data_IF_453261091485
#
_entry.id   IF_453261091485
#
_cell.length_a   1.000
_cell.length_b   1.000
_cell.length_c   1.000
_cell.angle_alpha   90.00
_cell.angle_beta   90.00
_cell.angle_gamma   90.00
#
_symmetry.space_group_name_H-M   'P 1'
#
loop_
_entity.id
_entity.type
_entity.pdbx_description
1 polymer ?
#
# COMPACT_ATOMS: atom_id res chain seq x y z
N UNK A 1 10.79 -32.51 -5.44
CA UNK A 1 9.13 -32.12 -5.12
C UNK A 1 8.81 -33.48 -4.94
N UNK A 2 8.05 -33.92 -3.84
CA UNK A 2 7.41 -34.64 -3.86
C UNK A 2 6.36 -35.39 -4.50
N UNK A 3 6.08 -36.56 -4.98
CA UNK A 3 4.47 -36.25 -6.23
C UNK A 3 3.25 -35.88 -5.57
N UNK A 4 3.33 -35.84 -4.54
CA UNK A 4 1.88 -35.41 -3.79
C UNK A 4 1.78 -33.43 -3.85
N UNK A 5 3.27 -33.08 -4.03
CA UNK A 5 3.21 -31.65 -3.97
C UNK A 5 3.08 -31.46 -5.28
N UNK A 6 3.63 -31.98 -6.26
CA UNK A 6 3.48 -31.95 -7.74
C UNK A 6 2.00 -32.07 -8.33
N UNK A 7 1.34 -32.77 -7.53
CA UNK A 7 -0.41 -32.98 -7.51
C UNK A 7 -1.10 -31.93 -7.04
N UNK A 8 -0.51 -31.66 -5.96
CA UNK A 8 -1.60 -29.92 -5.13
C UNK A 8 -1.08 -28.98 -6.39
N UNK A 9 0.17 -28.51 -6.55
CA UNK A 9 0.67 -27.43 -7.33
C UNK A 9 -0.37 -27.07 -8.56
N UNK A 10 -0.74 -29.19 -9.59
CA UNK A 10 -1.35 -28.66 -10.43
C UNK A 10 -2.80 -28.17 -10.02
N UNK A 11 -3.63 -28.60 -9.26
CA UNK A 11 -4.95 -28.38 -8.87
C UNK A 11 -4.91 -26.97 -8.35
N UNK A 12 -4.02 -26.97 -7.62
CA UNK A 12 -4.05 -25.04 -7.33
C UNK A 12 -3.76 -23.95 -8.17
N UNK A 13 -3.16 -24.50 -9.69
CA UNK A 13 -3.01 -23.54 -10.83
C UNK A 13 -4.44 -23.78 -11.92
N UNK A 14 -4.92 -25.39 -11.47
CA UNK A 14 -6.05 -25.16 -12.56
C UNK A 14 -7.44 -24.54 -11.77
N UNK A 15 -7.19 -24.46 -10.28
CA UNK A 15 -8.28 -23.63 -9.54
C UNK A 15 -8.22 -21.98 -10.16
N UNK A 16 -6.74 -21.70 -10.20
CA UNK A 16 -6.52 -20.05 -10.11
C UNK A 16 -6.99 -19.52 -11.87
N UNK A 17 -6.56 -20.72 -12.61
CA UNK A 17 -7.06 -20.80 -14.33
C UNK A 17 -8.72 -20.56 -14.32
N UNK A 18 -9.29 -21.53 -13.37
CA UNK A 18 -11.13 -21.70 -13.39
C UNK A 18 -11.61 -20.18 -12.99
N UNK A 19 -11.02 -19.57 -11.69
CA UNK A 19 -11.08 -18.43 -11.14
C UNK A 19 -11.24 -17.30 -11.84
N UNK A 20 -9.63 -17.27 -12.82
CA UNK A 20 -9.51 -15.65 -13.82
C UNK A 20 -10.52 -16.48 -15.07
N UNK A 21 -10.81 -17.61 -15.69
CA UNK A 21 -11.93 -17.65 -16.75
C UNK A 21 -13.28 -17.73 -16.56
N UNK A 22 -13.57 -17.89 -15.27
CA UNK A 22 -15.22 -18.00 -14.24
C UNK A 22 -15.13 -16.55 -13.41
N UNK A 23 -15.02 -15.69 -13.53
CA UNK A 23 -14.97 -14.81 -12.32
C UNK A 23 -16.33 -13.94 -12.62
N UNK A 24 -16.72 -13.42 -13.67
CA UNK A 24 -17.85 -12.87 -13.88
C UNK A 24 -19.13 -13.65 -13.40
N UNK A 25 -19.13 -15.10 -13.35
CA UNK A 25 -19.91 -16.32 -12.74
C UNK A 25 -19.86 -15.39 -11.22
N UNK A 26 -19.00 -15.30 -10.54
CA UNK A 26 -18.77 -15.20 -9.02
C UNK A 26 -19.01 -16.68 -8.44
N UNK A 27 -18.23 -17.43 -9.14
CA UNK A 27 -18.30 -18.67 -8.36
C UNK A 27 -17.90 -18.88 -6.90
N UNK A 28 -18.59 -19.79 -6.58
CA UNK A 28 -18.52 -19.63 -4.76
C UNK A 28 -17.62 -21.20 -4.32
N UNK A 29 -17.14 -20.82 -3.01
CA UNK A 29 -16.04 -21.92 -2.54
C UNK A 29 -16.77 -23.53 -2.93
N UNK A 30 -17.65 -23.64 -3.08
CA UNK A 30 -18.16 -25.32 -3.51
C UNK A 30 -18.07 -25.35 -4.81
N UNK A 31 -18.26 -24.58 -5.85
CA UNK A 31 -18.15 -25.13 -7.09
C UNK A 31 -16.62 -24.70 -7.61
N UNK A 32 -15.59 -24.10 -7.16
CA UNK A 32 -14.64 -23.98 -7.68
C UNK A 32 -13.55 -25.53 -7.09
N UNK A 33 -13.98 -26.07 -5.80
CA UNK A 33 -13.64 -27.00 -4.90
C UNK A 33 -14.03 -28.29 -5.65
N UNK A 34 -15.24 -28.08 -6.30
CA UNK A 34 -15.61 -29.33 -7.52
C UNK A 34 -14.99 -29.55 -8.58
N UNK A 35 -14.70 -28.57 -9.02
CA UNK A 35 -13.76 -28.34 -9.97
C UNK A 35 -12.34 -28.82 -9.87
N UNK A 36 -11.98 -29.10 -8.90
CA UNK A 36 -10.59 -29.40 -8.63
C UNK A 36 -10.85 -31.11 -7.87
N UNK A 37 -11.98 -31.58 -7.41
CA UNK A 37 -12.28 -32.54 -7.02
C UNK A 37 -11.56 -32.83 -5.61
N UNK A 38 -11.94 -31.63 -5.27
CA UNK A 38 -11.50 -31.28 -3.47
C UNK A 38 -12.90 -30.63 -2.86
N UNK A 39 -13.22 -31.08 -1.47
CA UNK A 39 -13.92 -30.66 -0.21
C UNK A 39 -13.55 -29.26 -0.38
N UNK A 40 -14.67 -28.25 -0.01
CA UNK A 40 -14.50 -26.73 0.01
C UNK A 40 -13.44 -26.42 1.21
N UNK A 41 -13.55 -27.35 2.57
CA UNK A 41 -12.39 -27.08 3.39
C UNK A 41 -11.03 -27.52 2.85
N UNK A 42 -10.80 -28.59 2.00
CA UNK A 42 -9.71 -28.69 2.23
C UNK A 42 -9.06 -28.20 1.31
N UNK A 43 -10.30 -27.74 -0.21
CA UNK A 43 -9.63 -26.68 -1.03
C UNK A 43 -9.02 -25.24 -0.35
N UNK A 44 -9.93 -25.01 0.43
CA UNK A 44 -9.86 -23.26 1.01
C UNK A 44 -8.41 -23.38 1.87
N UNK A 45 -8.16 -24.54 2.30
CA UNK A 45 -6.46 -24.83 3.11
C UNK A 45 -5.46 -24.94 2.24
N UNK A 46 -5.54 -25.58 1.36
CA UNK A 46 -4.94 -26.01 0.31
C UNK A 46 -4.31 -24.77 -0.66
N UNK A 47 -5.34 -24.02 -1.32
CA UNK A 47 -5.11 -22.87 -1.93
C UNK A 47 -5.10 -21.40 -1.07
N UNK A 48 -5.27 -22.04 0.29
CA UNK A 48 -4.42 -20.58 1.32
C UNK A 48 -2.95 -20.86 1.16
N UNK A 49 -2.63 -21.74 1.29
CA UNK A 49 -1.30 -22.63 1.88
C UNK A 49 -0.08 -22.12 0.17
N UNK A 50 -1.10 -22.43 -0.81
CA UNK A 50 0.28 -22.35 -2.25
C UNK A 50 -0.30 -20.69 -2.44
N UNK A 51 -1.30 -20.25 -2.67
CA UNK A 51 -1.85 -19.08 -3.27
C UNK A 51 -1.14 -17.69 -2.18
N UNK A 52 -1.07 -17.78 -1.07
CA UNK A 52 -0.69 -17.13 0.18
C UNK A 52 -2.45 -16.38 0.56
N UNK A 53 -3.26 -16.33 0.11
CA UNK A 53 -4.92 -16.38 -0.08
C UNK A 53 -5.77 -16.97 0.05
N UNK A 54 -7.21 -16.83 0.75
CA UNK A 54 -8.18 -17.45 0.59
C UNK A 54 -8.75 -17.28 -1.24
N UNK A 55 -9.32 -18.32 -1.65
CA UNK A 55 -9.65 -18.21 -3.07
C UNK A 55 -10.89 -17.11 -3.30
N UNK A 56 -12.01 -16.60 -2.09
CA UNK A 56 -12.81 -15.53 -2.03
C UNK A 56 -12.09 -14.53 -2.22
N UNK A 57 -11.19 -13.92 -1.69
CA UNK A 57 -10.46 -13.12 -1.86
C UNK A 57 -9.52 -12.59 -2.84
N UNK A 58 -8.99 -14.13 -3.59
CA UNK A 58 -8.34 -14.21 -4.72
C UNK A 58 -9.58 -13.87 -5.75
N UNK A 59 -10.24 -14.33 -6.19
CA UNK A 59 -11.58 -13.77 -6.89
C UNK A 59 -11.93 -12.46 -6.97
N UNK A 60 -12.14 -11.78 -5.64
CA UNK A 60 -12.42 -10.30 -5.67
C UNK A 60 -11.34 -9.19 -5.91
N UNK A 61 -9.80 -9.98 -5.94
CA UNK A 61 -8.66 -9.10 -7.01
C UNK A 61 -9.04 -9.23 -7.98
N UNK A 62 -9.18 -10.15 -8.39
CA UNK A 62 -9.31 -10.42 -9.95
C UNK A 62 -10.57 -9.56 -10.33
N UNK A 63 -11.37 -9.41 -9.99
CA UNK A 63 -12.87 -8.59 -10.17
C UNK A 63 -12.48 -7.12 -9.69
N UNK A 64 -11.71 -6.60 -9.53
CA UNK A 64 -11.11 -5.32 -8.79
C UNK A 64 -10.35 -5.27 -10.26
N UNK A 65 -9.18 -6.03 -9.99
CA UNK A 65 -8.61 -5.59 -11.87
C UNK A 65 -9.25 -5.45 -12.44
N UNK A 66 -10.04 -6.58 -12.95
CA UNK A 66 -10.78 -6.25 -14.18
C UNK A 66 -11.52 -4.67 -14.05
N UNK A 67 -12.37 -4.37 -13.02
CA UNK A 67 -13.04 -2.64 -13.20
C UNK A 67 -11.82 -2.15 -13.15
N UNK A 68 -10.89 -2.22 -12.54
CA UNK A 68 -9.76 -1.11 -12.91
C UNK A 68 -9.43 -0.52 -14.30
N UNK A 69 -9.64 -1.61 -15.23
CA UNK A 69 -9.04 -1.98 -16.73
C UNK A 69 -10.28 -1.10 -16.98
N UNK A 70 -11.42 -1.35 -17.04
CA UNK A 70 -12.59 -0.81 -17.51
C UNK A 70 -12.59 0.96 -17.37
N UNK A 71 -12.35 0.86 -16.24
CA UNK A 71 -12.46 2.85 -15.27
C UNK A 71 -11.55 3.44 -16.29
N UNK A 72 -10.40 3.03 -16.52
CA UNK A 72 -9.29 3.04 -17.10
C UNK A 72 -8.91 3.37 -18.56
N UNK A 73 -9.54 2.10 -18.96
CA UNK A 73 -9.29 2.20 -20.50
C UNK A 73 -10.69 2.85 -21.31
N UNK A 74 -11.82 3.13 -20.60
CA UNK A 74 -13.09 3.74 -21.16
C UNK A 74 -13.71 5.09 -20.31
N UNK A 75 -13.55 6.04 -20.69
CA UNK A 75 -13.76 7.50 -19.97
C UNK A 75 -15.34 7.40 -19.82
N UNK A 76 -16.38 6.87 -21.06
CA UNK A 76 -17.06 7.02 -20.75
C UNK A 76 -17.81 5.70 -19.71
N UNK A 77 -17.41 4.60 -19.17
CA UNK A 77 -17.79 3.70 -18.67
C UNK A 77 -18.10 3.71 -17.12
N UNK A 78 -19.50 4.07 -17.16
CA UNK A 78 -19.87 3.78 -15.51
C UNK A 78 -19.88 3.13 -14.69
N UNK A 79 -19.74 3.36 -13.29
CA UNK A 79 -19.30 2.63 -12.37
C UNK A 79 -20.38 0.87 -12.47
N UNK A 80 -21.48 1.45 -12.87
CA UNK A 80 -22.83 0.39 -13.44
C UNK A 80 -22.16 -1.37 -14.69
N UNK A 81 -21.55 -0.24 -15.25
CA UNK A 81 -20.79 -1.04 -16.27
C UNK A 81 -19.42 -1.84 -15.99
N UNK A 82 -18.60 -1.25 -15.27
CA UNK A 82 -17.59 -2.39 -14.43
C UNK A 82 -18.45 -2.73 -13.72
N UNK A 83 -19.06 -2.91 -12.50
CA UNK A 83 -19.77 -3.67 -11.57
C UNK A 83 -20.44 -5.12 -12.47
N UNK A 84 -21.02 -4.85 -13.97
CA UNK A 84 -21.67 -5.52 -14.34
C UNK A 84 -20.63 -6.40 -14.70
N UNK A 85 -20.12 -5.82 -16.10
CA UNK A 85 -19.37 -6.67 -16.49
C UNK A 85 -18.26 -7.47 -15.99
N UNK A 86 -18.20 -7.18 -13.85
CA UNK A 86 -17.20 -7.82 -13.17
C UNK A 86 -18.10 -9.27 -12.74
N UNK A 87 -19.21 -9.54 -13.18
CA UNK A 87 -20.96 -9.91 -12.43
C UNK A 87 -20.73 -9.86 -11.13
N UNK A 88 -20.67 -8.49 -10.34
CA UNK A 88 -21.03 -8.23 -8.93
C UNK A 88 -22.14 -7.87 -9.22
N UNK A 89 -22.63 -7.75 -7.95
CA UNK A 89 -24.27 -7.80 -7.57
C UNK A 89 -24.74 -6.23 -8.09
N UNK A 90 -23.94 -5.44 -7.96
CA UNK A 90 -23.94 -4.27 -8.44
C UNK A 90 -23.08 -2.75 -7.90
N UNK A 91 -23.30 -1.69 -7.92
CA UNK A 91 -22.38 -0.96 -7.86
C UNK A 91 -21.98 -0.77 -6.30
N UNK A 92 -22.50 -0.83 -5.39
CA UNK A 92 -22.29 -0.98 -4.00
C UNK A 92 -21.24 -1.92 -3.63
N UNK A 93 -21.64 -3.03 -4.13
CA UNK A 93 -20.52 -4.36 -4.34
C UNK A 93 -18.86 -3.89 -4.52
N UNK A 94 -19.30 -3.33 -5.99
CA UNK A 94 -17.89 -3.06 -6.80
C UNK A 94 -17.05 -1.81 -5.59
N UNK A 95 -18.14 -1.02 -4.72
CA UNK A 95 -17.62 0.20 -3.91
C UNK A 95 -17.00 -0.70 -2.83
N UNK A 96 -17.19 -1.33 -2.15
CA UNK A 96 -16.85 -1.86 -0.82
C UNK A 96 -15.67 -2.63 -1.46
N UNK A 97 -15.64 -3.52 -2.41
CA UNK A 97 -14.44 -3.84 -2.82
C UNK A 97 -13.11 -2.96 -3.24
N UNK A 98 -13.39 -1.69 -4.24
CA UNK A 98 -12.36 -0.82 -3.68
C UNK A 98 -11.79 -0.28 -2.44
N UNK A 99 -12.64 0.04 -1.97
CA UNK A 99 -12.58 0.88 -0.63
C UNK A 99 -11.46 -0.10 0.42
N UNK A 100 -11.72 -1.29 0.36
CA UNK A 100 -11.16 -2.89 1.05
C UNK A 100 -9.79 -2.94 0.34
N UNK A 101 -9.92 -3.42 -1.43
CA UNK A 101 -8.63 -3.82 -1.66
C UNK A 101 -7.54 -2.42 -2.21
N UNK A 102 -8.00 -1.43 -2.57
CA UNK A 102 -7.54 -0.26 -3.40
C UNK A 102 -7.39 0.95 -2.07
N UNK A 103 -7.95 1.07 -0.88
CA UNK A 103 -8.13 2.04 -0.22
C UNK A 103 -8.36 3.13 -0.52
N UNK A 104 -9.27 3.54 -1.66
CA UNK A 104 -10.34 4.43 -2.85
C UNK A 104 -11.62 4.25 -2.79
N UNK A 105 -12.63 4.41 -3.80
CA UNK A 105 -13.52 5.13 -3.65
C UNK A 105 -13.30 4.27 -5.67
N UNK A 106 -14.29 3.34 -6.26
CA UNK A 106 -13.93 3.64 -8.01
C UNK A 106 -13.83 4.93 -8.50
N UNK A 107 -14.54 5.91 -7.94
CA UNK A 107 -14.42 7.34 -8.40
C UNK A 107 -13.50 7.86 -8.52
N UNK A 108 -12.70 7.67 -7.12
CA UNK A 108 -11.58 8.37 -7.05
C UNK A 108 -10.47 7.58 -7.90
N UNK A 109 -10.48 5.99 -8.20
CA UNK A 109 -9.81 5.64 -8.93
C UNK A 109 -9.73 5.75 -10.59
N UNK A 110 -11.41 5.82 -10.61
CA UNK A 110 -11.87 6.74 -12.21
C UNK A 110 -11.24 7.76 -12.58
N UNK A 111 -11.20 9.02 -11.92
CA UNK A 111 -10.94 10.34 -11.65
C UNK A 111 -9.42 9.82 -11.64
N UNK A 112 -8.34 8.96 -11.11
CA UNK A 112 -7.19 9.28 -11.00
C UNK A 112 -6.38 10.29 -10.08
N UNK A 113 -7.56 11.33 -9.92
CA UNK A 113 -7.19 12.15 -9.37
C UNK A 113 -7.22 13.56 -10.62
N UNK A 114 -7.86 13.65 -11.18
CA UNK A 114 -8.53 14.53 -12.25
C UNK A 114 -9.04 15.66 -11.08
N UNK A 115 -9.16 16.09 -10.53
CA UNK A 115 -9.65 16.79 -9.60
C UNK A 115 -8.80 17.49 -8.89
N UNK A 116 -7.95 16.35 -8.12
CA UNK A 116 -6.53 16.96 -7.40
C UNK A 116 -5.50 17.64 -8.11
N UNK A 117 -5.44 19.19 -7.54
CA UNK A 117 -4.27 19.95 -7.30
C UNK A 117 -3.49 19.58 -7.15
N UNK A 118 -2.35 19.43 -7.46
CA UNK A 118 -0.95 18.55 -6.41
C UNK A 118 0.23 19.67 -6.98
N UNK A 119 0.26 20.65 -5.49
CA UNK A 119 1.92 21.45 -5.74
C UNK A 119 2.97 20.28 -5.30
N UNK A 120 3.97 20.49 -5.69
CA UNK A 120 5.34 19.67 -5.74
C UNK A 120 6.44 20.22 -5.51
N UNK A 121 7.38 20.31 -4.78
CA UNK A 121 8.77 20.70 -4.87
C UNK A 121 10.14 19.83 -4.45
N UNK A 122 11.24 19.82 -4.81
CA UNK A 122 12.41 19.18 -4.40
C UNK A 122 13.06 20.09 -3.23
N UNK A 123 13.77 19.35 -2.23
CA UNK A 123 14.29 20.24 -1.14
C UNK A 123 15.61 18.97 -1.32
N UNK A 124 16.51 19.28 -0.38
CA UNK A 124 17.80 18.35 0.27
C UNK A 124 17.41 18.28 1.66
N UNK A 125 17.56 17.25 2.01
CA UNK A 125 17.63 16.57 3.30
C UNK A 125 19.16 16.23 3.75
N UNK A 126 19.23 15.89 5.11
CA UNK A 126 20.66 15.02 5.29
C UNK A 126 20.44 13.22 5.11
N UNK A 127 19.51 12.46 4.78
CA UNK A 127 19.23 11.71 3.96
C UNK A 127 19.21 11.33 1.98
N UNK A 128 19.63 12.98 1.66
CA UNK A 128 19.55 12.80 0.13
C UNK A 128 18.32 13.84 -0.05
N UNK A 129 17.84 14.03 -1.66
CA UNK A 129 17.16 14.84 -1.76
C UNK A 129 15.70 13.92 -1.77
N UNK A 130 14.54 15.19 -1.75
CA UNK A 130 13.44 14.80 -1.64
C UNK A 130 12.64 15.29 -2.38
N UNK A 131 11.61 14.76 -2.90
CA UNK A 131 10.12 15.00 -3.53
C UNK A 131 9.09 15.06 -2.28
N UNK A 132 8.66 16.55 -2.01
CA UNK A 132 7.63 17.03 -1.50
C UNK A 132 6.54 17.29 -2.08
N UNK A 133 5.09 16.61 -1.93
CA UNK A 133 3.99 17.20 -3.12
C UNK A 133 2.75 17.00 -1.64
N UNK A 134 1.63 18.18 -1.95
CA UNK A 134 0.94 18.72 -0.98
C UNK A 134 -0.31 19.01 -2.24
N UNK A 135 -1.86 18.21 -1.43
CA UNK A 135 -2.86 18.82 -1.53
C UNK A 135 -3.60 20.02 -1.01
N UNK A 136 -4.43 20.79 -1.02
CA UNK A 136 -5.37 21.53 -0.53
C UNK A 136 -5.59 20.71 1.18
N UNK A 137 -5.97 18.95 0.79
CA UNK A 137 -5.77 18.74 2.93
C UNK A 137 -4.85 18.29 3.64
N UNK A 138 -3.35 18.40 2.74
CA UNK A 138 -2.10 17.58 3.44
C UNK A 138 -1.31 17.36 2.45
N UNK A 139 0.10 17.15 3.13
CA UNK A 139 0.92 15.91 1.91
C UNK A 139 0.23 14.97 1.62
N UNK A 140 0.41 14.67 0.52
CA UNK A 140 0.01 13.23 0.13
C UNK A 140 1.23 12.01 -0.60
N UNK A 141 2.49 12.63 -0.46
CA UNK A 141 3.09 12.06 -1.38
C UNK A 141 4.42 12.80 -0.70
N UNK A 142 5.81 12.02 -0.21
CA UNK A 142 6.82 12.42 0.37
C UNK A 142 8.45 11.41 0.23
N UNK A 143 9.14 11.20 -0.71
CA UNK A 143 9.68 10.58 -1.51
C UNK A 143 11.44 10.77 -1.44
N UNK A 144 11.85 9.91 -1.09
CA UNK A 144 13.52 10.28 -1.41
C UNK A 144 13.33 9.57 -3.13
N UNK A 145 14.38 10.70 -3.59
CA UNK A 145 15.05 10.70 -4.67
C UNK A 145 16.10 10.68 -5.64
N UNK A 146 16.65 9.88 -6.61
CA UNK A 146 18.21 10.47 -6.16
C UNK A 146 18.49 11.35 -7.93
N UNK A 147 17.36 11.41 -8.65
CA UNK A 147 17.05 12.95 -9.43
C UNK A 147 15.58 13.01 -9.65
N UNK A 148 15.78 14.52 -9.68
CA UNK A 148 14.35 15.12 -10.01
C UNK A 148 13.27 14.12 -10.89
N UNK A 149 13.39 13.94 -11.89
CA UNK A 149 12.80 13.41 -12.64
C UNK A 149 12.33 12.26 -12.56
N UNK A 150 13.00 10.81 -11.78
CA UNK A 150 12.61 10.11 -11.23
C UNK A 150 11.67 10.13 -10.02
N UNK A 151 11.89 11.23 -9.42
CA UNK A 151 10.89 11.65 -8.31
C UNK A 151 9.44 12.21 -8.69
N UNK A 152 9.60 12.60 -9.28
CA UNK A 152 8.50 13.54 -10.39
C UNK A 152 7.70 12.25 -11.39
N UNK A 153 8.70 10.98 -11.77
CA UNK A 153 7.25 10.03 -12.28
C UNK A 153 7.06 9.03 -11.40
N UNK A 154 7.70 8.95 -9.79
CA UNK A 154 7.29 8.04 -9.25
C UNK A 154 5.44 9.15 -8.84
N UNK A 155 5.60 10.12 -8.62
CA UNK A 155 4.35 11.07 -8.15
C UNK A 155 3.26 11.11 -9.11
N UNK A 156 3.64 10.82 -10.30
CA UNK A 156 2.40 10.80 -11.45
C UNK A 156 2.45 9.51 -11.33
N UNK A 157 3.36 8.41 -11.69
CA UNK A 157 2.56 7.25 -11.48
C UNK A 157 1.48 7.02 -10.31
N UNK A 158 1.58 7.54 -8.71
CA UNK A 158 0.97 7.36 -7.59
C UNK A 158 -0.52 8.31 -8.23
N UNK A 159 -0.67 9.42 -8.80
CA UNK A 159 -1.41 10.02 -8.93
C UNK A 159 -1.90 10.46 -11.10
N UNK A 160 -2.05 10.15 -11.43
CA UNK A 160 -1.85 9.65 -13.00
C UNK A 160 -1.98 11.29 -13.71
N UNK A 161 -3.41 11.19 -13.08
CA UNK A 161 -4.36 12.11 -13.59
C UNK A 161 -4.55 13.79 -13.14
N UNK A 162 -3.89 13.36 -12.02
CA UNK A 162 -3.50 15.05 -10.93
C UNK A 162 -3.04 16.28 -12.01
N UNK A 163 -3.62 17.49 -11.38
CA UNK A 163 -3.02 18.58 -12.38
C UNK A 163 -1.24 18.80 -11.36
N UNK A 164 -0.60 19.03 -11.85
CA UNK A 164 1.06 19.33 -10.89
C UNK A 164 1.34 20.72 -11.17
N UNK A 165 1.59 21.11 -10.49
CA UNK A 165 2.52 22.82 -10.11
C UNK A 165 3.74 22.50 -9.26
N UNK A 166 4.67 22.63 -9.64
CA UNK A 166 5.98 22.94 -9.12
C UNK A 166 5.90 24.07 -8.14
N UNK A 167 5.38 24.07 -7.08
CA UNK A 167 5.60 25.10 -6.10
C UNK A 167 5.88 24.41 -4.85
N UNK A 168 6.90 25.09 -4.28
CA UNK A 168 6.96 25.24 -2.21
C UNK A 168 5.49 25.72 -1.62
N UNK A 169 4.69 25.20 -1.09
CA UNK A 169 3.74 25.98 -0.43
C UNK A 169 4.12 25.61 1.27
N UNK A 170 2.68 25.92 2.26
CA UNK A 170 3.37 25.90 3.05
C UNK A 170 3.28 24.54 4.19
N UNK A 171 2.49 23.79 3.52
CA UNK A 171 2.33 22.18 3.57
C UNK A 171 3.38 21.63 3.52
N UNK A 172 3.95 22.15 2.51
CA UNK A 172 5.31 21.46 2.33
C UNK A 172 6.42 21.97 2.70
N UNK A 173 6.69 23.21 3.43
CA UNK A 173 7.37 23.77 4.28
C UNK A 173 7.58 23.22 5.19
N UNK A 174 6.26 23.13 6.14
CA UNK A 174 5.95 22.53 7.15
C UNK A 174 6.72 21.15 7.70
N UNK A 175 6.45 20.34 6.22
CA UNK A 175 6.86 19.14 6.57
C UNK A 175 8.06 18.76 5.91
N UNK A 176 8.83 19.73 5.63
CA UNK A 176 10.17 19.62 5.89
C UNK A 176 10.85 20.15 6.46
N UNK A 177 10.33 20.92 7.61
CA UNK A 177 10.72 21.45 8.81
C UNK A 177 11.19 20.70 9.74
N UNK A 178 10.80 19.18 9.46
CA UNK A 178 11.31 18.22 10.48
C UNK A 178 12.40 17.61 10.28
N UNK A 179 13.16 18.03 9.13
CA UNK A 179 14.66 18.14 9.19
C UNK A 179 15.76 19.19 9.76
N UNK A 180 15.47 20.00 10.33
CA UNK A 180 16.13 21.28 11.19
C UNK A 180 15.91 20.96 12.69
N UNK A 181 16.00 19.94 13.31
CA UNK A 181 16.60 19.37 14.37
C UNK A 181 15.83 20.30 15.93
N UNK A 182 14.87 21.43 14.88
CA UNK A 182 14.04 21.86 16.08
C UNK A 182 12.98 21.74 16.39
N UNK A 183 12.27 20.42 16.67
CA UNK A 183 10.75 19.91 16.59
C UNK A 183 9.60 20.64 17.83
N UNK A 184 10.38 21.74 18.68
CA UNK A 184 9.53 22.53 19.71
C UNK A 184 8.70 23.70 18.58
N UNK A 185 8.78 23.79 17.54
CA UNK A 185 8.42 24.61 16.34
C UNK A 185 7.63 23.91 15.37
N UNK A 186 7.64 22.74 15.51
CA UNK A 186 6.89 21.83 14.54
C UNK A 186 5.10 22.19 14.91
N UNK A 187 4.70 22.91 13.81
CA UNK A 187 3.33 22.28 13.23
C UNK A 187 2.74 20.86 12.80
N UNK A 188 1.41 21.55 13.42
CA UNK A 188 0.79 19.79 12.98
C UNK A 188 0.83 19.56 11.58
N UNK A 189 1.91 18.54 11.13
CA UNK A 189 1.75 18.41 9.52
C UNK A 189 0.52 17.33 9.22
N UNK A 190 -0.40 17.70 8.45
CA UNK A 190 -1.16 17.26 7.52
C UNK A 190 -1.60 15.93 6.79
N UNK A 191 -1.82 14.95 6.55
CA UNK A 191 -1.56 14.14 5.60
C UNK A 191 -2.70 13.89 5.29
N UNK A 192 -2.40 13.74 3.28
CA UNK A 192 -3.59 12.88 2.65
C UNK A 192 -3.64 11.81 2.18
N UNK A 193 -3.65 10.61 3.11
CA UNK A 193 -3.24 9.67 2.39
C UNK A 193 -4.09 8.99 1.59
N UNK A 194 -3.73 7.57 0.64
CA UNK A 194 -4.22 6.69 -0.18
C UNK A 194 -3.86 5.39 -0.12
N UNK A 195 -4.94 5.04 0.62
CA UNK A 195 -4.31 3.12 1.39
C UNK A 195 -5.63 2.47 1.92
N UNK A 196 -5.42 1.05 1.87
CA UNK A 196 -6.28 0.35 1.76
C UNK A 196 -6.70 0.95 3.53
N UNK A 197 -7.80 0.15 4.31
CA UNK A 197 -7.77 0.47 5.81
C UNK A 197 -7.01 -0.20 6.36
N UNK A 198 -6.49 -1.82 5.97
CA UNK A 198 -5.25 -2.26 6.21
C UNK A 198 -3.86 -1.10 6.70
N UNK A 199 -3.37 -0.57 5.16
CA UNK A 199 -2.66 0.14 5.07
C UNK A 199 -2.55 1.84 5.92
N UNK A 200 -3.91 1.74 5.89
CA UNK A 200 -4.33 3.16 7.03
C UNK A 200 -3.49 2.89 8.50
N UNK A 201 -4.36 1.52 9.27
CA UNK A 201 -4.58 1.15 10.30
C UNK A 201 -2.42 0.68 10.72
N UNK A 202 -2.17 0.23 9.65
CA UNK A 202 -0.59 -0.18 10.11
C UNK A 202 0.29 1.16 9.61
N UNK A 203 0.02 2.40 8.96
CA UNK A 203 0.54 3.92 9.05
C UNK A 203 0.37 4.89 9.90
N UNK A 204 -0.85 4.44 10.83
CA UNK A 204 -1.33 4.99 12.10
C UNK A 204 -0.49 4.44 12.86
N UNK A 205 -0.44 2.89 12.87
CA UNK A 205 0.50 2.85 13.96
C UNK A 205 2.14 3.14 14.16
N UNK A 206 2.34 2.89 12.88
CA UNK A 206 3.63 3.29 12.51
C UNK A 206 4.20 5.07 13.24
N UNK A 207 2.96 5.60 12.59
CA UNK A 207 3.16 6.89 13.30
C UNK A 207 3.05 7.09 15.31
N UNK A 208 2.66 6.27 16.03
CA UNK A 208 2.60 5.97 17.35
C UNK A 208 4.30 5.53 18.02
N UNK A 209 5.29 5.30 16.90
CA UNK A 209 6.67 4.90 17.32
C UNK A 209 7.29 6.33 17.66
N UNK A 210 7.73 6.10 18.90
CA UNK A 210 8.60 7.50 19.13
C UNK A 210 10.07 7.47 18.35
N UNK A 211 10.47 8.91 18.25
CA UNK A 211 11.65 9.07 17.46
C UNK A 211 13.39 8.01 18.45
N UNK A 212 13.60 7.35 17.44
CA UNK A 212 14.94 6.65 17.97
C UNK A 212 14.48 5.44 18.75
N UNK A 213 12.88 5.07 18.86
CA UNK A 213 12.96 3.74 19.38
C UNK A 213 11.96 3.03 18.17
N UNK A 214 12.48 1.44 18.09
CA UNK A 214 12.32 0.53 17.07
C UNK A 214 10.80 -0.44 17.38
N UNK A 215 10.31 -0.98 16.28
CA UNK A 215 9.82 -1.91 16.36
C UNK A 215 10.00 -2.98 15.18
N UNK A 216 9.09 -4.57 15.97
CA UNK A 216 8.90 -4.99 14.89
C UNK A 216 7.75 -5.76 13.99
N UNK A 217 8.18 -5.99 12.59
CA UNK A 217 6.55 -6.27 11.92
C UNK A 217 5.73 -7.25 12.55
N UNK A 218 5.96 -7.98 13.48
CA UNK A 218 5.07 -8.85 14.30
C UNK A 218 4.52 -8.52 15.55
N UNK A 219 5.58 -7.18 15.91
CA UNK A 219 5.21 -5.98 16.86
C UNK A 219 3.95 -5.09 16.44
N UNK A 220 3.93 -4.95 14.86
CA UNK A 220 3.64 -4.33 14.74
C UNK A 220 1.71 -4.84 14.61
N UNK A 221 2.17 -5.98 14.05
CA UNK A 221 1.09 -7.07 13.09
C UNK A 221 0.20 -7.10 14.78
N UNK A 222 0.91 -7.62 16.00
CA UNK A 222 -0.24 -7.18 17.17
C UNK A 222 -1.17 -6.28 17.55
N UNK A 223 -0.38 -4.93 17.31
CA UNK A 223 -0.93 -3.64 17.92
C UNK A 223 -2.06 -3.51 16.93
N UNK A 224 -2.06 -3.90 15.50
CA UNK A 224 -3.31 -4.09 14.87
C UNK A 224 -3.89 -5.20 14.57
N UNK A 225 -4.17 -5.85 15.83
CA UNK A 225 -4.93 -7.33 16.45
C UNK A 225 -4.94 -7.98 14.92
N UNK A 226 -4.23 -8.09 14.64
CA UNK A 226 -3.96 -9.34 13.03
C UNK A 226 -2.66 -9.80 13.24
N UNK A 227 -1.91 -10.33 14.41
CA UNK A 227 -0.71 -11.37 15.13
C UNK A 227 -0.08 -12.04 13.55
N UNK A 228 -0.61 -12.81 13.41
CA UNK A 228 -0.31 -13.23 11.70
C UNK A 228 -0.05 -12.86 10.58
N UNK A 229 -0.43 -11.49 10.98
CA UNK A 229 -0.39 -10.85 9.19
C UNK A 229 1.26 -10.07 9.25
N UNK A 230 1.91 -10.61 9.77
CA UNK A 230 3.58 -9.50 9.65
C UNK A 230 3.98 -9.73 8.36
N UNK A 231 3.71 -10.78 7.31
CA UNK A 231 3.57 -10.32 6.15
C UNK A 231 3.51 -9.27 5.15
N UNK A 232 1.91 -9.35 5.36
CA UNK A 232 0.86 -8.08 5.16
C UNK A 232 1.54 -6.82 5.43
N UNK A 233 1.56 -6.32 6.91
CA UNK A 233 2.17 -5.19 7.50
C UNK A 233 3.76 -4.63 6.63
N UNK A 234 4.17 -5.50 6.33
CA UNK A 234 5.63 -5.69 5.61
C UNK A 234 5.49 -4.81 3.96
N UNK A 235 4.65 -5.72 3.24
CA UNK A 235 3.31 -4.99 2.48
C UNK A 235 3.36 -3.68 2.05
N UNK A 236 2.64 -3.38 3.40
CA UNK A 236 1.80 -2.13 3.68
C UNK A 236 2.61 -0.91 4.08
N UNK A 237 4.04 -1.42 5.11
CA UNK A 237 5.02 -0.36 5.43
C UNK A 237 5.99 -0.44 4.16
N UNK A 238 6.24 -1.05 3.44
CA UNK A 238 6.69 -0.83 1.58
C UNK A 238 5.96 -0.10 0.92
N UNK A 239 4.61 0.05 1.05
CA UNK A 239 3.82 1.15 0.39
C UNK A 239 3.60 2.17 0.90
N UNK A 240 4.48 2.48 1.74
CA UNK A 240 4.36 4.30 2.21
C UNK A 240 4.74 5.35 1.58
N UNK A 241 3.72 5.99 1.37
CA UNK A 241 3.57 7.07 0.60
C UNK A 241 4.45 8.15 0.87
N UNK A 242 4.75 8.33 2.60
CA UNK A 242 5.45 9.50 3.09
C UNK A 242 6.43 9.33 3.74
N UNK A 243 7.68 9.09 2.99
CA UNK A 243 8.61 8.83 3.73
C UNK A 243 9.16 9.74 4.53
N UNK A 244 10.05 8.92 6.06
CA UNK A 244 10.13 9.88 7.13
C UNK A 244 8.95 10.43 7.70
N UNK A 245 8.29 11.25 7.13
CA UNK A 245 7.07 11.43 8.22
C UNK A 245 5.81 10.02 8.90
N UNK A 246 6.16 9.53 7.98
CA UNK A 246 5.47 8.17 8.00
C UNK A 246 6.70 7.24 8.72
N UNK A 247 7.07 7.08 10.18
CA UNK A 247 8.62 6.76 10.02
C UNK A 247 8.98 4.76 9.62
N UNK A 248 8.22 4.70 8.79
CA UNK A 248 8.62 2.96 8.40
C UNK A 248 9.96 2.18 8.20
N UNK A 249 11.01 3.13 8.39
CA UNK A 249 12.35 3.01 9.28
C UNK A 249 12.01 2.15 10.49
N UNK A 250 11.61 2.63 11.25
CA UNK A 250 11.72 2.18 12.66
C UNK A 250 10.83 0.69 13.06
N UNK A 251 10.76 -0.11 12.01
CA UNK A 251 10.34 -1.10 12.01
C UNK A 251 11.37 -2.34 11.12
N UNK A 252 11.75 -3.02 12.24
CA UNK A 252 12.85 -4.25 11.97
C UNK A 252 12.54 -5.57 11.80
N UNK A 253 13.54 -6.47 11.53
CA UNK A 253 13.45 -7.62 12.03
C UNK A 253 13.02 -8.19 13.61
N UNK A 254 12.53 -9.23 13.53
CA UNK A 254 12.84 -10.00 15.34
C UNK A 254 13.61 -10.01 15.60
N UNK A 255 15.01 -10.36 14.63
CA UNK A 255 16.56 -11.01 15.00
C UNK A 255 17.35 -9.63 15.20
N UNK A 256 16.68 -8.72 15.07
CA UNK A 256 17.64 -7.09 15.13
C UNK A 256 18.12 -6.82 14.08
N UNK A 257 18.02 -7.42 12.95
CA UNK A 257 18.63 -6.64 11.82
C UNK A 257 17.56 -5.63 11.30
N UNK A 258 17.91 -5.45 10.16
CA UNK A 258 16.74 -3.88 9.92
C UNK A 258 16.29 -3.81 9.14
N UNK A 259 16.41 -5.33 8.43
CA UNK A 259 15.95 -5.77 6.67
C UNK A 259 15.42 -4.62 5.73
N UNK A 260 14.62 -4.88 4.91
CA UNK A 260 14.38 -3.29 3.62
C UNK A 260 13.87 -2.13 3.84
N UNK A 261 14.06 -1.76 3.02
CA UNK A 261 13.78 -0.07 2.76
C UNK A 261 13.49 0.08 1.58
N UNK A 262 12.29 0.79 1.48
CA UNK A 262 11.77 1.39 -0.18
C UNK A 262 12.64 1.73 -0.52
N UNK A 263 13.49 3.01 -0.13
CA UNK A 263 14.84 4.15 -0.21
C UNK A 263 15.83 3.57 0.19
N UNK A 264 16.35 1.95 0.04
CA UNK A 264 17.67 1.62 0.01
C UNK A 264 17.85 1.30 1.89
N UNK A 265 19.01 0.12 1.91
CA UNK A 265 19.23 -0.10 3.40
C UNK A 265 20.50 0.90 3.98
N UNK A 266 20.58 1.75 3.27
CA UNK A 266 21.69 2.25 3.93
C UNK A 266 21.47 3.41 3.83
N UNK A 267 20.13 3.93 3.72
CA UNK A 267 19.03 5.11 4.49
C UNK A 267 18.71 4.98 5.80
N UNK A 268 17.99 3.47 5.65
CA UNK A 268 17.45 3.15 6.63
C UNK A 268 18.97 3.13 7.93
N UNK A 269 19.51 2.77 7.63
CA UNK A 269 20.22 2.73 8.50
C UNK A 269 20.61 3.84 9.09
N UNK A 270 21.40 5.20 7.93
CA UNK A 270 21.67 6.45 8.52
C UNK A 270 20.65 7.09 8.95
N UNK A 271 18.86 7.15 9.14
CA UNK A 271 18.05 7.63 9.38
C UNK A 271 18.05 6.98 11.24
N UNK A 272 18.02 5.60 10.93
CA UNK A 272 18.01 4.83 12.71
C UNK A 272 19.00 5.84 13.17
N UNK A 273 20.16 5.44 13.04
CA UNK A 273 21.44 6.22 13.58
C UNK A 273 21.48 7.55 13.99
N UNK A 274 21.14 8.39 13.04
CA UNK A 274 20.51 9.90 13.69
C UNK A 274 19.74 9.71 14.39
N UNK A 275 18.71 9.31 14.40
CA UNK A 275 17.43 9.45 15.34
C UNK A 275 17.98 8.65 16.74
N UNK A 276 18.80 7.90 16.74
CA UNK A 276 19.84 7.29 18.13
C UNK A 276 20.41 8.43 18.75
N UNK A 277 21.29 9.06 17.74
CA UNK A 277 22.10 10.03 18.54
C UNK A 277 21.37 11.57 18.75
N UNK A 278 19.90 11.32 18.37
CA UNK A 278 19.80 12.52 19.25
C UNK A 278 19.16 12.59 20.20
N UNK A 279 18.15 11.34 20.36
CA UNK A 279 17.78 11.30 21.96
C UNK A 279 18.99 10.78 22.84
N UNK A 280 20.09 10.18 22.49
CA UNK A 280 20.99 10.16 23.62
C UNK A 280 22.54 10.88 23.15
N UNK A 281 22.91 12.23 23.51
CA UNK A 281 23.08 13.16 23.24
C UNK A 281 24.95 12.86 23.99
N UNK A 282 25.11 11.66 24.49
CA UNK A 282 26.32 11.60 25.93
C UNK A 282 27.24 10.76 24.62
N UNK A 283 26.97 11.19 23.20
CA UNK A 283 28.21 10.42 22.64
C UNK A 283 28.97 11.78 21.53
#
# INVERSE_FOLDING_TARGET
MNTQENINYNRIADAIDYIKTNFKAQPNLDEIAEKVHLSPFHFQRLFTEWAGTSPKKFLQYISVEHAKKILKEDNQATLFDAAFDTGLSGTSRLHDLFVNIEGMTPAEYKNGGKNLEINFSFAESPFGNIIVASTQKGVCFMAFAENEEMGFEDLKHKFPNAAFSRKLDLVQQNALFIFQNDWSKLSEIKLHLKGTDFQLKVWETLLKIPMGQLSTYGSIAHQIEKPNASRAVGTAIGSNPVAFLIPCHRVIQSTGAFGGYMWGNTRKTAIIGWEGAQINPQF
#
